data_IF_313380896387
#
_entry.id   IF_313380896387
#
_cell.length_a   1.000
_cell.length_b   1.000
_cell.length_c   1.000
_cell.angle_alpha   90.00
_cell.angle_beta   90.00
_cell.angle_gamma   90.00
#
_symmetry.space_group_name_H-M   'P 1'
#
loop_
_entity.id
_entity.type
_entity.pdbx_description
1 polymer ?
#
# COMPACT_ATOMS: atom_id res chain seq x y z
N UNK A 1 -0.77 16.38 22.81
CA UNK A 1 -1.28 15.45 22.21
C UNK A 1 0.38 15.03 21.79
N UNK A 2 1.05 13.70 22.25
CA UNK A 2 1.88 13.47 21.82
C UNK A 2 2.12 13.45 20.22
N UNK A 3 3.56 13.85 19.32
CA UNK A 3 4.23 14.35 18.53
C UNK A 3 4.72 12.84 17.90
N UNK A 4 3.75 12.31 17.14
CA UNK A 4 3.94 11.25 16.54
C UNK A 4 4.79 11.06 15.15
N UNK A 5 5.87 10.35 14.94
CA UNK A 5 6.40 9.72 13.50
C UNK A 5 6.36 8.82 13.04
N UNK A 6 6.55 8.55 11.93
CA UNK A 6 5.74 7.66 10.95
C UNK A 6 6.76 7.00 9.96
N UNK A 7 6.86 6.10 9.54
CA UNK A 7 7.32 5.03 8.76
C UNK A 7 6.05 4.93 7.31
N UNK A 8 6.30 5.19 6.28
CA UNK A 8 5.38 4.75 5.45
C UNK A 8 6.02 3.56 4.28
N UNK A 9 4.89 2.53 4.00
CA UNK A 9 5.95 1.61 3.07
C UNK A 9 4.69 1.47 2.06
N UNK A 10 4.96 1.29 0.65
CA UNK A 10 3.81 1.14 -0.31
C UNK A 10 4.40 0.48 -1.60
N UNK A 11 3.65 -0.20 -2.70
CA UNK A 11 4.59 -1.08 -3.45
C UNK A 11 4.51 -0.03 -5.12
N UNK A 12 4.21 0.96 -4.66
CA UNK A 12 4.58 2.31 -6.11
C UNK A 12 4.16 4.08 -5.34
N UNK A 13 3.90 4.26 -6.57
CA UNK A 13 3.87 5.61 -5.53
C UNK A 13 2.95 6.23 -4.88
N UNK A 14 1.55 5.80 -5.77
CA UNK A 14 0.47 6.21 -4.84
C UNK A 14 0.13 8.01 -4.41
N UNK A 15 -0.77 7.88 -3.47
CA UNK A 15 -1.21 9.05 -2.60
C UNK A 15 -0.11 8.94 -1.89
N UNK A 16 0.79 7.81 -1.49
CA UNK A 16 1.60 7.96 0.26
C UNK A 16 2.69 9.08 -0.55
N UNK A 17 3.13 9.66 -1.08
CA UNK A 17 4.22 10.63 -1.58
C UNK A 17 3.36 12.01 -1.15
N UNK A 18 2.24 12.37 -1.59
CA UNK A 18 1.78 13.11 -0.92
C UNK A 18 2.05 13.45 0.73
N UNK A 19 1.35 12.25 0.91
CA UNK A 19 1.51 12.26 2.93
C UNK A 19 2.56 12.40 3.13
N UNK A 20 4.12 11.46 2.70
CA UNK A 20 4.96 11.65 3.11
C UNK A 20 5.58 12.78 3.20
N UNK A 21 4.86 13.85 1.98
CA UNK A 21 5.47 15.19 2.04
C UNK A 21 5.12 15.77 2.82
N UNK A 22 3.94 15.78 3.35
CA UNK A 22 3.14 16.53 4.62
C UNK A 22 3.82 15.80 5.64
N UNK A 23 4.06 15.21 5.92
CA UNK A 23 5.03 14.24 7.15
C UNK A 23 5.99 15.41 7.20
N UNK A 24 6.68 15.16 6.38
CA UNK A 24 7.98 15.36 6.20
C UNK A 24 8.08 17.39 6.49
N UNK A 25 6.95 18.01 5.94
CA UNK A 25 7.46 19.49 6.32
C UNK A 25 6.71 19.77 8.22
N UNK A 26 6.08 18.57 8.25
CA UNK A 26 5.80 19.07 10.10
C UNK A 26 6.78 18.10 10.77
N UNK A 27 7.84 17.91 10.23
CA UNK A 27 9.10 17.28 10.53
C UNK A 27 8.77 15.63 10.98
N UNK A 28 7.89 15.13 10.61
CA UNK A 28 7.10 13.87 11.04
C UNK A 28 7.25 12.36 10.36
N UNK A 29 8.02 12.72 9.15
CA UNK A 29 8.56 11.26 8.74
C UNK A 29 9.93 10.86 9.15
N UNK A 30 9.91 10.01 9.40
CA UNK A 30 11.21 8.84 9.58
C UNK A 30 11.82 8.42 8.63
N UNK A 31 11.40 7.84 7.35
CA UNK A 31 10.97 6.93 6.58
C UNK A 31 9.55 7.04 5.34
N UNK A 32 10.21 6.65 4.07
CA UNK A 32 9.21 6.01 3.09
C UNK A 32 9.83 5.18 2.57
N UNK A 33 9.20 3.86 2.05
CA UNK A 33 9.96 2.73 1.86
C UNK A 33 8.78 2.80 0.43
N UNK A 34 9.90 2.76 -0.75
CA UNK A 34 8.81 2.34 -2.05
C UNK A 34 9.15 1.11 -2.81
N UNK A 35 8.40 0.55 -3.89
CA UNK A 35 8.66 -0.21 -4.79
C UNK A 35 9.10 0.53 -5.94
N UNK A 36 9.21 1.81 -6.13
CA UNK A 36 9.35 2.96 -6.98
C UNK A 36 10.64 3.31 -7.22
N UNK A 37 12.08 3.15 -8.29
CA UNK A 37 13.18 3.50 -8.52
C UNK A 37 13.73 5.04 -8.51
N UNK A 38 14.37 5.51 -7.33
CA UNK A 38 14.80 6.98 -7.20
C UNK A 38 14.60 7.93 -8.19
N UNK A 39 14.78 7.83 -9.49
CA UNK A 39 15.05 8.33 -10.57
C UNK A 39 12.86 9.20 -11.08
N UNK A 40 12.17 8.13 -10.62
CA UNK A 40 10.67 8.74 -10.62
C UNK A 40 10.39 9.04 -9.19
N UNK A 41 11.13 9.24 -8.22
CA UNK A 41 10.60 9.90 -7.01
C UNK A 41 11.39 11.18 -6.87
N UNK A 42 12.92 10.97 -7.42
CA UNK A 42 13.28 12.88 -7.02
C UNK A 42 12.68 13.80 -7.27
N UNK A 43 11.24 14.21 -7.57
CA UNK A 43 10.47 15.50 -7.92
C UNK A 43 9.37 15.50 -7.06
N UNK A 44 9.35 13.92 -5.73
CA UNK A 44 8.52 14.13 -4.81
C UNK A 44 8.44 15.13 -3.98
N UNK A 45 9.22 15.90 -3.65
CA UNK A 45 10.00 17.06 -2.86
C UNK A 45 10.79 16.43 -1.47
N UNK A 46 10.71 15.12 -1.54
CA UNK A 46 11.25 14.88 0.21
C UNK A 46 12.96 14.08 -0.33
N UNK A 47 13.24 14.47 0.31
CA UNK A 47 14.92 14.69 0.39
C UNK A 47 15.42 12.89 0.68
N UNK A 48 16.20 12.52 -0.44
CA UNK A 48 16.86 10.98 -0.63
C UNK A 48 17.04 10.18 0.42
N UNK A 49 17.11 11.13 1.58
CA UNK A 49 17.77 10.28 2.98
C UNK A 49 16.53 9.76 3.84
N UNK A 50 15.46 10.52 3.48
CA UNK A 50 14.21 9.78 3.97
C UNK A 50 13.23 8.86 3.17
N UNK A 51 13.85 8.35 1.51
CA UNK A 51 13.61 7.16 0.84
C UNK A 51 14.36 6.34 0.85
N UNK A 52 13.95 4.80 1.19
CA UNK A 52 13.97 3.95 0.77
C UNK A 52 13.59 3.02 -0.58
N UNK A 53 14.18 3.58 -1.23
CA UNK A 53 13.60 2.88 -2.70
C UNK A 53 14.09 1.30 -3.65
N UNK A 54 13.24 0.44 -3.27
CA UNK A 54 13.26 -0.58 -3.95
C UNK A 54 12.71 -0.97 -5.49
N UNK A 55 13.23 -0.01 -6.47
CA UNK A 55 12.40 -0.23 -7.52
C UNK A 55 12.91 -1.45 -8.72
N UNK A 56 14.18 -2.83 -8.56
CA UNK A 56 15.23 -2.90 -9.23
C UNK A 56 13.41 -4.38 -9.70
N UNK A 57 12.93 -4.86 -9.30
CA UNK A 57 11.80 -5.64 -9.76
C UNK A 57 11.10 -5.14 -10.70
N UNK A 58 10.27 -3.72 -10.09
CA UNK A 58 9.35 -2.72 -10.73
C UNK A 58 9.94 -2.57 -12.10
N UNK A 59 11.12 -2.42 -12.40
CA UNK A 59 12.13 -2.14 -13.68
C UNK A 59 11.68 -3.16 -14.65
N UNK A 60 12.00 -4.41 -14.35
CA UNK A 60 12.21 -5.58 -14.78
C UNK A 60 10.49 -6.13 -14.94
N UNK A 61 9.79 -5.90 -14.33
CA UNK A 61 8.46 -5.98 -14.79
C UNK A 61 7.68 -5.02 -15.84
N UNK A 62 8.21 -3.92 -16.16
CA UNK A 62 7.67 -2.92 -17.01
C UNK A 62 7.69 -3.60 -18.26
N UNK A 63 8.55 -4.48 -19.05
CA UNK A 63 7.94 -5.22 -20.45
C UNK A 63 7.45 -6.11 -20.25
N UNK A 64 7.31 -7.17 -19.13
CA UNK A 64 6.60 -8.20 -18.87
C UNK A 64 4.83 -7.69 -18.90
N UNK A 65 4.56 -6.97 -18.02
CA UNK A 65 3.22 -6.55 -17.77
C UNK A 65 2.26 -6.64 -19.49
N UNK A 66 3.18 -5.60 -20.41
CA UNK A 66 2.19 -5.97 -21.90
C UNK A 66 2.26 -6.95 -22.59
N UNK A 67 2.68 -7.88 -21.87
CA UNK A 67 2.47 -9.24 -22.75
C UNK A 67 1.37 -10.14 -21.70
N UNK A 68 0.21 -10.71 -22.18
CA UNK A 68 -0.38 -11.55 -21.48
C UNK A 68 0.22 -12.86 -21.24
N UNK A 69 1.35 -13.55 -22.38
CA UNK A 69 1.62 -14.29 -22.25
C UNK A 69 2.53 -14.83 -20.78
N UNK A 70 3.00 -13.46 -20.38
CA UNK A 70 3.85 -13.87 -18.80
C UNK A 70 3.35 -13.40 -17.76
N UNK A 71 1.67 -13.51 -17.83
CA UNK A 71 0.64 -12.92 -16.43
C UNK A 71 1.44 -13.70 -15.76
N UNK A 72 1.37 -15.27 -15.30
CA UNK A 72 1.84 -16.09 -14.14
C UNK A 72 3.84 -15.21 -13.55
N UNK A 73 4.16 -15.17 -14.91
CA UNK A 73 5.66 -14.29 -14.44
C UNK A 73 5.70 -12.99 -13.29
N UNK A 74 4.81 -12.46 -13.80
CA UNK A 74 4.14 -10.76 -13.16
C UNK A 74 3.89 -10.69 -12.28
N UNK A 75 3.05 -12.08 -12.03
CA UNK A 75 2.05 -12.41 -10.71
C UNK A 75 3.33 -12.59 -9.59
N UNK A 76 4.54 -13.65 -9.63
CA UNK A 76 5.83 -13.65 -8.86
C UNK A 76 6.14 -12.68 -8.79
N UNK A 77 6.68 -12.20 -9.61
CA UNK A 77 7.35 -10.63 -9.60
C UNK A 77 7.19 -9.53 -8.64
N UNK A 78 5.62 -10.13 -8.68
CA UNK A 78 5.20 -9.04 -7.84
C UNK A 78 4.91 -9.44 -6.33
N UNK A 79 4.84 -10.86 -6.32
CA UNK A 79 4.84 -11.17 -4.60
C UNK A 79 6.45 -11.18 -4.17
N UNK A 80 7.29 -11.24 -5.10
CA UNK A 80 8.77 -11.01 -4.75
C UNK A 80 9.20 -9.39 -4.56
N UNK A 81 8.27 -8.45 -5.33
CA UNK A 81 8.51 -7.26 -5.03
C UNK A 81 7.66 -6.82 -3.74
N UNK A 82 6.56 -7.58 -3.04
CA UNK A 82 6.01 -7.51 -1.85
C UNK A 82 6.79 -7.85 -1.20
N UNK A 83 7.29 -8.98 -1.09
CA UNK A 83 8.05 -9.34 0.30
C UNK A 83 9.72 -8.71 0.08
N UNK A 84 10.08 -7.62 -0.84
CA UNK A 84 11.72 -7.20 -0.81
C UNK A 84 11.37 -6.06 -0.14
N UNK A 85 9.97 -5.01 -0.35
CA UNK A 85 9.53 -3.98 0.21
C UNK A 85 9.30 -4.40 1.71
N UNK A 86 8.49 -5.34 1.66
CA UNK A 86 8.30 -5.61 3.65
C UNK A 86 9.42 -6.20 4.44
N UNK A 87 10.44 -6.65 3.50
CA UNK A 87 12.01 -6.84 4.38
C UNK A 87 12.70 -5.47 4.50
N UNK A 88 12.69 -4.39 3.62
CA UNK A 88 12.80 -3.48 3.67
C UNK A 88 12.61 -2.49 4.82
N UNK A 89 11.32 -2.63 4.97
CA UNK A 89 9.81 -1.70 5.97
C UNK A 89 10.89 -2.58 7.12
N UNK A 90 10.84 -3.72 7.83
CA UNK A 90 10.96 -4.00 8.93
C UNK A 90 12.92 -3.58 9.16
N UNK A 91 13.73 -3.59 7.98
CA UNK A 91 14.88 -2.26 8.40
C UNK A 91 15.25 -1.21 9.03
N UNK A 92 14.04 -0.81 8.43
CA UNK A 92 13.55 0.69 8.66
C UNK A 92 13.15 0.89 10.03
N UNK A 93 12.18 -0.25 10.45
CA UNK A 93 11.73 0.06 11.86
C UNK A 93 12.88 -0.29 12.88
N UNK A 94 13.38 -1.29 12.81
CA UNK A 94 15.06 -1.50 13.59
C UNK A 94 15.81 -0.19 13.63
N UNK A 95 15.68 0.68 12.68
CA UNK A 95 16.89 2.00 12.24
C UNK A 95 16.17 3.20 13.49
N UNK A 96 14.92 3.14 13.57
CA UNK A 96 13.90 4.22 13.48
C UNK A 96 13.05 3.85 14.84
N UNK A 97 14.34 3.48 15.58
CA UNK A 97 13.18 3.06 16.85
C UNK A 97 12.78 4.06 17.56
N UNK A 98 12.45 5.47 17.59
CA UNK A 98 11.79 6.36 17.83
C UNK A 98 10.57 6.51 16.93
N UNK A 99 10.52 6.08 15.86
CA UNK A 99 9.08 5.96 15.13
C UNK A 99 8.04 4.89 15.65
N UNK A 100 6.88 5.94 16.03
CA UNK A 100 5.68 5.35 16.66
C UNK A 100 4.63 4.77 15.80
N UNK A 101 4.52 5.09 14.49
CA UNK A 101 3.37 4.54 13.67
C UNK A 101 4.47 3.34 12.36
N UNK A 102 3.71 2.59 12.11
CA UNK A 102 3.79 2.00 10.50
C UNK A 102 2.63 2.30 9.93
N UNK A 103 2.73 3.21 8.66
CA UNK A 103 1.17 2.65 8.01
C UNK A 103 2.14 2.47 6.84
N UNK A 104 1.40 1.41 6.07
CA UNK A 104 1.41 0.45 5.22
C UNK A 104 0.77 -0.26 4.19
N UNK A 105 0.61 -0.04 3.16
CA UNK A 105 -0.34 -0.03 1.66
C UNK A 105 -0.34 -1.97 2.21
N UNK A 106 -1.72 -2.12 2.01
CA UNK A 106 -2.40 -3.66 2.09
C UNK A 106 -1.50 -4.02 1.12
N UNK A 107 -0.64 -5.24 1.23
CA UNK A 107 0.58 -6.16 0.32
C UNK A 107 1.64 -6.01 0.96
N UNK A 108 1.62 -5.14 1.29
CA UNK A 108 3.57 -5.12 1.47
C UNK A 108 3.87 -4.85 2.97
N UNK A 109 3.13 -5.49 4.15
CA UNK A 109 3.14 -5.02 5.50
C UNK A 109 3.24 -6.27 6.60
N UNK A 110 3.21 -7.50 5.97
CA UNK A 110 2.71 -9.01 6.51
C UNK A 110 4.09 -8.95 7.81
N UNK A 111 5.22 -8.70 7.47
CA UNK A 111 6.35 -9.22 8.28
C UNK A 111 6.20 -7.85 9.35
N UNK A 112 6.30 -6.82 8.32
CA UNK A 112 6.92 -5.76 8.90
C UNK A 112 5.49 -5.04 10.09
N UNK A 113 4.26 -5.44 9.62
CA UNK A 113 3.21 -5.01 10.54
C UNK A 113 3.58 -5.75 11.84
N UNK A 114 3.85 -7.03 11.81
CA UNK A 114 4.07 -7.99 13.09
C UNK A 114 5.01 -7.57 13.89
N UNK A 115 6.31 -6.78 12.88
CA UNK A 115 7.50 -6.67 13.79
C UNK A 115 7.44 -5.00 14.38
N UNK A 116 6.72 -3.99 13.44
CA UNK A 116 6.12 -3.18 14.22
C UNK A 116 5.59 -2.84 15.81
N UNK A 117 4.62 -4.14 16.02
CA UNK A 117 3.62 -4.57 16.77
C UNK A 117 4.90 -5.07 18.13
N UNK A 118 5.62 -5.88 17.54
CA UNK A 118 6.45 -6.68 18.90
C UNK A 118 7.54 -5.43 19.15
N UNK A 119 7.91 -4.41 18.50
CA UNK A 119 8.51 -3.18 18.77
C UNK A 119 7.42 -1.83 19.36
N UNK A 120 6.33 -2.26 19.85
CA UNK A 120 5.33 -1.52 20.37
C UNK A 120 5.41 -0.14 19.51
N UNK A 121 4.97 -0.56 18.47
CA UNK A 121 4.39 0.70 17.62
C UNK A 121 3.02 0.45 16.90
N UNK A 122 2.41 1.12 16.40
CA UNK A 122 1.21 1.37 15.70
C UNK A 122 1.05 1.13 14.32
N UNK A 123 0.43 -0.41 14.30
CA UNK A 123 0.47 -0.47 12.60
C UNK A 123 -0.99 -0.25 12.38
N UNK A 124 -0.43 0.94 11.59
CA UNK A 124 -1.70 0.66 10.08
C UNK A 124 -1.75 0.09 8.68
N UNK A 125 -2.77 -0.35 8.67
CA UNK A 125 -2.80 -1.26 7.43
C UNK A 125 -3.76 -0.15 6.38
N UNK A 126 -3.20 0.34 5.29
CA UNK A 126 -4.28 0.94 4.24
C UNK A 126 -4.58 0.07 3.45
N UNK A 127 -5.66 -0.05 3.26
CA UNK A 127 -6.62 -1.06 2.13
C UNK A 127 -7.62 -0.16 0.87
N UNK A 128 -6.75 -0.04 0.00
CA UNK A 128 -7.50 0.92 -0.88
C UNK A 128 -8.62 -0.01 -1.72
N UNK A 129 -8.75 -1.51 -1.46
CA UNK A 129 -9.96 -2.46 -2.24
C UNK A 129 -10.47 -2.74 -1.00
N UNK A 130 -11.87 -3.34 -1.96
CA UNK A 130 -12.15 -4.12 -0.96
C UNK A 130 -11.80 -5.30 -0.12
N UNK A 131 -12.12 -6.22 0.78
CA UNK A 131 -11.64 -7.02 1.76
C UNK A 131 -10.96 -8.04 0.73
N UNK A 132 -10.01 -8.92 1.00
CA UNK A 132 -9.47 -10.02 -0.21
C UNK A 132 -10.43 -10.81 -0.85
N UNK A 133 -11.52 -11.42 0.25
CA UNK A 133 -11.98 -12.09 -0.25
C UNK A 133 -13.29 -11.62 -1.11
N UNK A 134 -14.14 -10.67 -0.83
CA UNK A 134 -15.07 -10.09 -1.39
C UNK A 134 -14.34 -9.58 -2.70
N UNK A 135 -12.90 -8.96 -2.69
CA UNK A 135 -12.39 -8.64 -3.70
C UNK A 135 -12.44 -9.91 -4.98
N UNK A 136 -12.18 -10.98 -4.58
CA UNK A 136 -12.02 -12.30 -5.11
C UNK A 136 -13.28 -12.62 -6.01
N UNK A 137 -14.25 -12.48 -4.83
CA UNK A 137 -15.39 -13.08 -5.71
C UNK A 137 -16.15 -12.26 -6.16
N UNK A 138 -16.28 -11.16 -6.48
CA UNK A 138 -16.38 -9.97 -7.08
C UNK A 138 -15.78 -10.26 -8.42
N UNK A 139 -14.19 -10.39 -8.52
CA UNK A 139 -13.52 -10.59 -10.15
C UNK A 139 -14.20 -11.94 -10.63
N UNK A 140 -14.37 -13.03 -9.53
CA UNK A 140 -14.59 -14.14 -10.50
C UNK A 140 -15.96 -14.24 -10.84
N UNK A 141 -16.93 -13.71 -10.37
CA UNK A 141 -18.38 -13.32 -10.62
C UNK A 141 -18.43 -12.84 -12.03
N UNK A 142 -17.55 -11.65 -12.19
CA UNK A 142 -17.42 -10.89 -13.22
C UNK A 142 -16.32 -11.23 -14.77
N UNK A 143 -15.50 -12.06 -14.33
CA UNK A 143 -14.82 -12.92 -15.50
C UNK A 143 -16.03 -14.36 -15.48
N UNK A 144 -16.56 -14.84 -15.06
CA UNK A 144 -17.24 -15.53 -15.25
C UNK A 144 -18.55 -15.21 -16.41
N UNK A 145 -18.79 -14.49 -16.13
CA UNK A 145 -20.25 -13.72 -16.39
C UNK A 145 -19.41 -13.02 -17.57
N UNK A 146 -18.27 -12.07 -17.64
CA UNK A 146 -18.45 -10.84 -19.31
C UNK A 146 -16.79 -11.97 -19.70
N UNK A 147 -16.25 -12.97 -19.35
CA UNK A 147 -15.29 -13.27 -20.34
C UNK A 147 -15.56 -14.69 -20.33
N UNK A 148 -15.69 -15.47 -19.83
CA UNK A 148 -16.28 -16.70 -20.01
C UNK A 148 -15.18 -17.56 -19.26
N UNK A 149 -14.11 -17.38 -18.23
CA UNK A 149 -13.20 -17.96 -17.92
C UNK A 149 -12.91 -17.72 -15.95
N UNK A 150 -13.04 -19.23 -15.77
CA UNK A 150 -12.29 -19.27 -14.55
C UNK A 150 -11.50 -17.70 -13.95
N UNK A 151 -11.70 -17.47 -12.57
CA UNK A 151 -10.74 -16.13 -12.27
C UNK A 151 -10.48 -16.65 -10.81
N UNK A 152 -9.17 -16.86 -9.88
CA UNK A 152 -9.17 -16.46 -8.80
C UNK A 152 -7.86 -16.06 -8.57
N UNK A 153 -7.65 -15.01 -7.59
CA UNK A 153 -6.56 -14.40 -6.68
C UNK A 153 -5.45 -15.64 -6.12
N UNK A 154 -4.27 -15.69 -5.80
CA UNK A 154 -3.52 -16.81 -5.90
C UNK A 154 -3.63 -17.00 -4.10
N UNK A 155 -4.09 -18.08 -3.96
CA UNK A 155 -4.53 -18.31 -2.43
C UNK A 155 -3.57 -17.87 -1.60
N UNK A 156 -1.78 -17.54 -1.70
CA UNK A 156 -0.71 -17.41 -0.72
C UNK A 156 -1.29 -15.60 -0.85
N UNK A 157 -1.88 -15.17 -1.84
CA UNK A 157 -1.64 -13.18 -1.60
C UNK A 157 -3.14 -13.32 -1.02
N UNK A 158 -4.55 -14.17 -0.61
CA UNK A 158 -5.14 -13.67 0.11
C UNK A 158 -4.81 -13.85 1.46
N UNK A 159 -4.36 -15.43 1.80
CA UNK A 159 -3.90 -15.77 2.81
C UNK A 159 -2.80 -14.42 3.86
N UNK A 160 -1.30 -13.84 3.16
CA UNK A 160 -0.73 -13.11 3.32
C UNK A 160 -1.67 -11.26 3.56
N UNK A 161 -2.75 -11.21 2.65
CA UNK A 161 -3.64 -10.03 3.33
C UNK A 161 -4.15 -10.07 4.06
N UNK A 162 -4.84 -11.24 4.42
CA UNK A 162 -5.87 -11.81 6.16
C UNK A 162 -4.76 -11.53 7.08
N UNK A 163 -3.48 -11.98 7.14
CA UNK A 163 -2.44 -12.08 8.22
C UNK A 163 -2.47 -10.36 8.25
N UNK A 164 -1.97 -9.16 7.52
CA UNK A 164 -1.72 -8.11 7.50
C UNK A 164 -3.29 -7.15 8.06
N UNK A 165 -4.41 -7.38 7.68
CA UNK A 165 -5.45 -7.56 8.06
C UNK A 165 -5.20 -7.66 9.58
N UNK A 166 -5.38 -8.88 10.16
CA UNK A 166 -5.25 -9.28 11.31
C UNK A 166 -4.15 -8.80 12.40
N UNK A 167 -3.26 -8.80 11.94
CA UNK A 167 -2.31 -7.93 12.60
C UNK A 167 -2.50 -6.29 12.82
N UNK A 168 -3.05 -5.74 12.47
CA UNK A 168 -3.63 -4.21 12.12
C UNK A 168 -4.54 -4.06 13.22
N UNK A 169 -3.53 -2.89 13.80
CA UNK A 169 -3.92 -2.30 15.39
C UNK A 169 -5.28 -1.11 14.29
N UNK A 170 -5.37 -0.78 13.08
CA UNK A 170 -6.29 0.20 12.44
C UNK A 170 -5.96 0.03 11.02
N UNK A 171 -7.43 -0.60 10.29
CA UNK A 171 -7.30 -0.31 9.16
C UNK A 171 -8.08 0.57 8.36
N UNK A 172 -7.47 1.66 7.64
CA UNK A 172 -7.83 3.07 6.55
C UNK A 172 -8.64 1.97 5.61
N UNK A 173 -9.35 2.52 5.13
CA UNK A 173 -10.10 2.03 3.81
C UNK A 173 -10.65 3.54 2.87
N UNK A 174 -10.89 3.58 2.07
CA UNK A 174 -11.52 5.13 0.76
C UNK A 174 -13.08 5.28 1.28
N UNK A 175 -13.84 4.31 1.02
CA UNK A 175 -15.42 4.62 1.59
C UNK A 175 -15.75 3.31 2.04
N UNK A 176 -17.05 3.73 2.45
CA UNK A 176 -18.48 2.95 3.11
C UNK A 176 -18.70 1.66 2.59
N UNK A 177 -18.28 1.93 1.42
CA UNK A 177 -18.60 0.42 0.52
C UNK A 177 -17.03 -1.00 1.11
N UNK A 178 -16.05 0.05 1.17
CA UNK A 178 -14.85 -0.96 1.31
C UNK A 178 -14.78 -1.43 2.62
N UNK A 179 -15.32 -0.19 3.45
CA UNK A 179 -15.58 -0.59 5.27
C UNK A 179 -16.60 -1.81 5.20
N UNK A 180 -17.75 -1.87 4.54
CA UNK A 180 -18.89 -2.94 4.73
C UNK A 180 -18.21 -4.17 4.07
N UNK A 181 -17.13 -4.48 3.26
CA UNK A 181 -16.77 -5.38 2.82
C UNK A 181 -16.08 -6.11 3.68
N UNK A 182 -15.19 -5.52 4.28
CA UNK A 182 -14.34 -5.85 5.70
C UNK A 182 -15.31 -6.47 7.02
N UNK A 183 -15.87 -5.71 7.43
CA UNK A 183 -17.41 -6.01 8.25
C UNK A 183 -17.96 -7.04 8.48
N UNK A 184 -18.08 -7.46 6.98
CA UNK A 184 -18.62 -8.84 6.61
C UNK A 184 -17.39 -9.96 7.49
N UNK A 185 -16.72 -9.51 7.27
CA UNK A 185 -15.45 -10.79 7.21
C UNK A 185 -15.10 -10.51 8.91
N UNK A 186 -16.09 -9.74 9.68
CA UNK A 186 -15.76 -9.47 11.68
C UNK A 186 -14.48 -8.75 11.99
N UNK A 187 -13.97 -7.70 10.82
CA UNK A 187 -13.12 -7.07 11.62
C UNK A 187 -13.73 -5.85 11.84
N UNK A 188 -13.65 -4.78 12.92
CA UNK A 188 -14.35 -3.59 13.40
C UNK A 188 -13.14 -2.42 13.85
N UNK A 189 -11.66 -2.83 13.70
CA UNK A 189 -10.85 -1.76 13.43
C UNK A 189 -10.32 -0.80 12.36
N UNK A 190 -11.84 -0.16 11.72
CA UNK A 190 -11.68 0.37 10.34
C UNK A 190 -11.67 1.42 10.73
N UNK A 191 -11.21 2.72 9.92
CA UNK A 191 -12.06 4.18 10.17
C UNK A 191 -11.77 3.89 7.99
N UNK A 192 -12.62 5.03 7.71
CA UNK A 192 -12.60 5.78 6.64
C UNK A 192 -12.02 6.85 6.32
N UNK A 193 -11.17 6.59 5.54
CA UNK A 193 -10.47 7.81 4.95
C UNK A 193 -10.37 8.00 3.35
N UNK A 194 -11.37 9.10 3.17
CA UNK A 194 -11.53 9.43 1.40
C UNK A 194 -10.09 9.64 1.22
N UNK A 195 -10.03 9.13 -0.31
CA UNK A 195 -8.95 9.52 -1.07
C UNK A 195 -8.87 11.31 -1.52
N UNK A 196 -7.87 11.72 -0.99
CA UNK A 196 -7.77 13.12 -1.50
C UNK A 196 -7.00 13.23 -2.60
N UNK A 197 -7.04 14.32 -3.58
CA UNK A 197 -6.29 14.59 -4.61
C UNK A 197 -6.10 16.27 -4.18
N UNK A 198 -4.44 16.57 -4.72
CA UNK A 198 -3.79 17.67 -4.44
C UNK A 198 -5.06 18.85 -5.56
N UNK A 199 -5.22 19.80 -4.99
CA UNK A 199 -6.14 20.88 -5.61
C UNK A 199 -5.52 21.47 -6.30
N UNK A 200 -4.28 21.53 -6.20
CA UNK A 200 -2.94 22.43 -6.94
C UNK A 200 -2.64 21.88 -8.49
N UNK A 201 -3.16 20.97 -8.76
CA UNK A 201 -3.26 21.05 -10.45
C UNK A 201 -4.47 20.75 -10.82
N UNK A 202 -5.69 21.24 -10.30
CA UNK A 202 -7.07 21.58 -10.92
C UNK A 202 -7.87 22.95 -10.71
N UNK A 203 -7.53 23.18 -11.76
CA UNK A 203 -7.93 24.91 -12.06
C UNK A 203 -9.40 24.42 -12.51
N UNK A 204 -10.81 25.40 -12.29
CA UNK A 204 -11.81 25.22 -12.72
C UNK A 204 -11.20 26.43 -14.34
N UNK A 205 -11.91 25.54 -15.20
CA UNK A 205 -11.23 25.88 -16.51
C UNK A 205 -12.23 27.32 -16.74
N UNK A 206 -11.54 28.40 -16.90
CA UNK A 206 -12.72 29.36 -17.38
C UNK A 206 -13.87 28.86 -18.34
N UNK A 207 -15.01 29.08 -17.87
CA UNK A 207 -16.27 28.52 -19.12
C UNK A 207 -15.96 27.96 -20.08
N UNK A 208 -16.52 27.20 -20.43
CA UNK A 208 -16.33 26.76 -22.05
C UNK A 208 -18.44 27.45 -22.00
N UNK A 209 -18.59 28.63 -22.95
CA UNK A 209 -19.11 29.55 -23.22
C UNK A 209 -19.85 28.41 -24.37
#
# INVERSE_FOLDING_TARGET
>A
MKDLKYILSCSGKFHYFELAKVLYDKDKLKNIISGYPWFKLKNSGIPKKFVSSNGLIRMLRHPIIKSRQFKKIDEHLNIINSKIIDNATCKQIDKNTDADVLLSFAGVGRKSGKKAKENNKIYICDSTSAHIIEQNNLLAEEYNDIVKRKFQINPKVIESKIEEYRNANLILVPSNFVKKSFEKHNFKNIRVLNLNSSINNFYPHKKIK
#
